data_IF_095276344357
#
_entry.id   IF_095276344357
#
_cell.length_a   1.000
_cell.length_b   1.000
_cell.length_c   1.000
_cell.angle_alpha   90.00
_cell.angle_beta   90.00
_cell.angle_gamma   90.00
#
_symmetry.space_group_name_H-M   'P 1'
#
loop_
_entity.id
_entity.type
_entity.pdbx_description
1 polymer ?
#
# COMPACT_ATOMS: atom_id res chain seq x y z
N UNK A 1 57.39 -22.60 -16.08
CA UNK A 1 56.11 -22.79 -16.04
C UNK A 1 55.56 -22.19 -14.82
N UNK A 2 54.66 -20.84 -15.01
CA UNK A 2 53.85 -20.27 -13.86
C UNK A 2 52.25 -20.53 -13.90
N UNK A 3 51.56 -20.66 -13.71
CA UNK A 3 50.08 -20.64 -13.48
C UNK A 3 50.03 -19.73 -12.61
N UNK A 4 48.51 -19.08 -12.65
CA UNK A 4 48.21 -17.80 -11.88
C UNK A 4 48.22 -16.38 -12.91
N UNK A 5 47.33 -15.81 -13.47
CA UNK A 5 46.15 -15.85 -12.59
C UNK A 5 45.43 -15.46 -13.49
N UNK A 6 43.89 -16.27 -14.41
CA UNK A 6 42.53 -16.27 -14.38
C UNK A 6 41.64 -14.71 -13.96
N UNK A 7 41.56 -14.52 -14.48
CA UNK A 7 40.27 -13.75 -15.24
C UNK A 7 40.05 -12.47 -13.93
N UNK A 8 40.04 -11.19 -14.91
CA UNK A 8 39.77 -10.16 -14.50
C UNK A 8 38.42 -10.08 -14.74
N UNK A 9 37.50 -10.71 -13.59
CA UNK A 9 36.08 -10.67 -14.08
C UNK A 9 35.94 -9.42 -13.01
N UNK A 10 35.76 -8.42 -13.68
CA UNK A 10 35.41 -6.91 -12.82
C UNK A 10 33.75 -7.39 -12.05
N UNK A 11 34.00 -7.82 -11.20
CA UNK A 11 32.64 -7.73 -10.20
C UNK A 11 32.12 -6.52 -10.29
N UNK A 12 31.32 -6.04 -11.45
CA UNK A 12 30.27 -5.12 -11.31
C UNK A 12 29.02 -5.40 -10.05
N UNK A 13 29.86 -5.54 -9.28
CA UNK A 13 28.34 -4.99 -7.77
C UNK A 13 27.62 -3.86 -8.23
N UNK A 14 26.46 -4.57 -8.86
CA UNK A 14 25.19 -4.04 -9.08
C UNK A 14 24.80 -3.56 -7.55
N UNK A 15 25.34 -2.72 -6.72
CA UNK A 15 24.31 -1.80 -5.81
C UNK A 15 23.31 -1.17 -6.29
N UNK A 16 22.26 -2.58 -6.74
CA UNK A 16 21.22 -1.85 -6.42
C UNK A 16 20.75 -1.04 -5.12
N UNK A 17 21.08 0.45 -5.39
CA UNK A 17 20.05 1.41 -4.54
C UNK A 17 18.63 1.00 -4.40
N UNK A 18 18.58 0.37 -3.32
CA UNK A 18 17.22 0.50 -2.91
C UNK A 18 16.90 1.24 -2.14
N UNK A 19 16.36 2.41 -3.26
CA UNK A 19 15.35 3.44 -3.09
C UNK A 19 14.61 3.27 -1.74
N UNK A 20 14.85 3.57 -0.48
CA UNK A 20 13.84 3.79 0.41
C UNK A 20 12.79 4.56 0.06
N UNK A 21 12.03 4.51 -0.85
CA UNK A 21 10.45 5.22 -0.91
C UNK A 21 10.14 5.15 0.50
N UNK A 22 10.01 6.06 0.90
CA UNK A 22 9.26 6.57 2.26
C UNK A 22 8.02 6.07 1.93
N UNK A 23 7.41 5.47 3.03
CA UNK A 23 5.90 5.33 2.90
C UNK A 23 4.90 5.95 3.08
N UNK A 24 4.12 6.22 2.21
CA UNK A 24 3.19 8.03 2.10
C UNK A 24 2.07 7.25 3.25
N UNK A 25 1.55 8.53 3.98
CA UNK A 25 0.41 8.21 5.02
C UNK A 25 -0.64 9.14 4.32
N UNK A 26 -1.65 8.73 3.14
CA UNK A 26 -2.70 9.27 3.09
C UNK A 26 -4.14 8.90 4.24
N UNK A 27 -4.32 10.21 5.28
CA UNK A 27 -5.21 10.21 6.32
C UNK A 27 -5.88 10.88 6.04
N UNK A 28 -7.35 9.59 6.08
CA UNK A 28 -8.27 10.10 5.38
C UNK A 28 -9.79 10.24 6.79
N UNK A 29 -10.14 11.53 6.90
CA UNK A 29 -11.41 11.81 7.44
C UNK A 29 -12.76 11.30 6.77
N UNK A 30 -14.18 11.13 7.95
CA UNK A 30 -15.66 10.97 7.07
C UNK A 30 -15.52 12.16 5.60
N UNK A 31 -15.62 11.37 4.86
CA UNK A 31 -16.33 12.55 3.39
C UNK A 31 -15.01 12.89 2.81
N UNK A 32 -14.06 12.63 3.56
CA UNK A 32 -12.77 13.17 2.46
C UNK A 32 -12.84 11.89 1.18
N UNK A 33 -12.48 12.55 0.13
CA UNK A 33 -12.76 11.85 -1.38
C UNK A 33 -11.43 10.79 -1.20
N UNK A 34 -11.62 9.06 -1.34
CA UNK A 34 -10.40 8.32 -1.70
C UNK A 34 -9.45 8.71 -3.03
N UNK A 35 -7.94 8.31 -2.45
CA UNK A 35 -6.97 8.44 -3.26
C UNK A 35 -7.38 8.03 -4.57
N UNK A 36 -6.89 8.55 -5.84
CA UNK A 36 -6.99 7.33 -6.99
C UNK A 36 -5.41 6.60 -7.10
N UNK A 37 -5.96 5.72 -7.89
CA UNK A 37 -4.69 4.69 -7.65
C UNK A 37 -3.28 5.44 -8.45
N UNK A 38 -3.35 6.68 -8.95
CA UNK A 38 -2.28 7.81 -9.55
C UNK A 38 -1.77 8.54 -8.10
N UNK A 39 -2.49 8.17 -7.22
CA UNK A 39 -1.75 9.18 -5.82
C UNK A 39 -1.40 7.98 -4.81
N UNK A 40 -1.41 7.09 -5.26
CA UNK A 40 -0.84 5.82 -4.29
C UNK A 40 -0.09 5.11 -5.06
N UNK A 41 0.98 4.82 -4.01
CA UNK A 41 2.39 4.37 -4.60
C UNK A 41 2.59 2.91 -3.71
N UNK A 42 3.21 1.62 -4.29
CA UNK A 42 3.24 0.25 -3.66
C UNK A 42 4.10 0.72 -2.45
N UNK A 43 3.82 0.32 -1.15
CA UNK A 43 3.78 0.63 -0.03
C UNK A 43 3.84 1.80 1.04
N UNK A 44 2.40 2.20 -0.13
CA UNK A 44 1.79 3.62 0.85
C UNK A 44 0.70 3.42 1.79
N UNK A 45 0.17 3.99 2.84
CA UNK A 45 -1.03 3.93 3.72
C UNK A 45 -2.25 4.70 3.84
N UNK A 46 -3.39 3.90 3.62
CA UNK A 46 -4.39 4.69 3.76
C UNK A 46 -5.07 4.67 5.10
N UNK A 47 -4.88 5.39 5.96
CA UNK A 47 -5.52 5.50 7.67
C UNK A 47 -6.71 6.51 7.61
N UNK A 48 -7.84 5.67 7.90
CA UNK A 48 -8.88 6.37 7.55
C UNK A 48 -9.13 6.87 9.61
N UNK A 49 -9.79 7.86 9.62
CA UNK A 49 -9.36 8.34 11.21
C UNK A 49 -10.85 7.57 12.04
N UNK A 50 -11.25 7.80 13.02
CA UNK A 50 -12.73 7.11 13.49
C UNK A 50 -13.62 8.04 12.62
N UNK A 51 -14.66 6.91 12.53
CA UNK A 51 -15.91 7.58 12.25
C UNK A 51 -16.53 6.07 10.54
N UNK A 52 -17.54 6.98 10.19
CA UNK A 52 -18.54 6.32 9.45
C UNK A 52 -17.67 6.80 7.73
N UNK A 53 -17.28 6.41 6.62
CA UNK A 53 -17.10 6.64 5.95
C UNK A 53 -17.78 5.80 4.83
N UNK A 54 -18.57 6.62 3.89
CA UNK A 54 -19.38 6.18 3.04
C UNK A 54 -18.58 6.69 1.36
N UNK A 55 -19.63 5.64 0.69
CA UNK A 55 -18.86 5.67 -0.85
C UNK A 55 -17.68 5.02 -1.09
N UNK A 56 -17.07 4.51 -0.32
CA UNK A 56 -16.18 3.99 -0.89
C UNK A 56 -15.93 3.26 -2.34
N UNK A 57 -15.09 4.28 -3.23
CA UNK A 57 -15.73 3.64 -4.58
C UNK A 57 -14.83 2.37 -4.68
N UNK A 58 -14.55 1.97 -6.25
CA UNK A 58 -14.25 0.76 -6.51
C UNK A 58 -12.69 0.26 -6.08
N UNK A 59 -11.96 -0.37 -5.77
CA UNK A 59 -10.40 -0.16 -4.77
C UNK A 59 -9.61 -0.79 -6.09
N UNK A 60 -9.49 0.07 -7.03
CA UNK A 60 -7.94 -0.14 -8.17
C UNK A 60 -6.22 0.01 -7.52
N UNK A 61 -6.42 -0.10 -6.59
CA UNK A 61 -4.99 0.17 -6.01
C UNK A 61 -4.06 -1.19 -6.10
N UNK A 62 -2.95 -1.45 -6.65
CA UNK A 62 -2.12 -2.64 -6.18
C UNK A 62 -0.35 -1.95 -6.02
N UNK A 63 -0.53 -2.62 -4.98
CA UNK A 63 1.25 -3.04 -4.26
C UNK A 63 2.00 -4.03 -4.84
N UNK A 64 3.39 -4.12 -4.52
CA UNK A 64 3.71 -5.26 -4.97
C UNK A 64 3.61 -6.40 -3.59
N UNK A 65 4.38 -7.56 -4.23
CA UNK A 65 4.18 -8.77 -2.77
C UNK A 65 5.71 -8.14 -2.04
N UNK A 66 6.47 -7.19 -1.94
CA UNK A 66 7.25 -6.68 -0.94
C UNK A 66 6.66 -5.15 -0.46
N UNK A 67 6.15 -4.88 -1.35
CA UNK A 67 5.20 -3.22 -0.89
C UNK A 67 4.13 -3.38 -0.72
N UNK A 68 3.61 -4.45 -0.23
CA UNK A 68 1.66 -4.17 -0.35
C UNK A 68 1.26 -2.58 0.17
N UNK A 69 0.53 -1.92 -0.29
CA UNK A 69 -0.49 -1.24 0.22
C UNK A 69 -1.37 -1.58 1.36
N UNK A 70 -1.27 -0.60 2.63
CA UNK A 70 -1.81 -1.17 3.82
C UNK A 70 -3.27 0.06 3.98
N UNK A 71 -4.38 -0.95 4.72
CA UNK A 71 -5.64 -0.20 4.80
C UNK A 71 -5.92 -0.30 5.59
N UNK A 72 -6.48 0.74 6.84
CA UNK A 72 -6.62 0.34 8.09
C UNK A 72 -7.54 2.11 8.66
N UNK A 73 -7.60 1.41 9.96
CA UNK A 73 -7.73 2.63 10.89
C UNK A 73 -6.39 3.43 11.64
N UNK A 74 -6.63 4.81 11.62
CA UNK A 74 -5.10 5.49 12.62
C UNK A 74 -5.35 4.86 13.92
N UNK A 75 -6.28 4.88 14.39
CA UNK A 75 -6.52 4.54 15.53
C UNK A 75 -6.77 2.76 15.86
N UNK A 76 -6.20 1.54 16.31
CA UNK A 76 -6.41 0.19 15.41
C UNK A 76 -7.61 -0.51 16.37
N UNK A 77 -7.69 0.70 18.17
CA UNK A 77 -8.67 0.53 18.67
C UNK A 77 -9.98 0.79 18.68
N UNK A 78 -10.23 1.49 17.61
CA UNK A 78 -11.18 1.95 17.20
C UNK A 78 -11.69 2.35 15.84
N UNK A 79 -11.77 0.80 15.42
CA UNK A 79 -12.18 0.66 14.29
C UNK A 79 -13.11 1.69 13.12
N UNK A 80 -12.37 2.28 12.39
CA UNK A 80 -13.04 3.01 11.69
C UNK A 80 -14.08 2.07 10.55
N UNK A 81 -15.46 2.43 9.95
CA UNK A 81 -16.45 1.74 9.79
C UNK A 81 -16.33 1.91 8.40
N UNK A 82 -16.54 1.29 7.83
CA UNK A 82 -16.89 1.27 6.02
C UNK A 82 -18.62 0.97 5.90
N UNK A 83 -19.02 1.66 5.20
CA UNK A 83 -20.63 1.29 4.77
C UNK A 83 -20.83 1.94 3.30
N UNK A 84 -21.16 1.31 2.85
CA UNK A 84 -21.62 1.27 1.20
C UNK A 84 -23.34 1.14 0.85
N UNK A 85 -23.78 1.77 -0.19
CA UNK A 85 -24.93 1.53 -0.24
C UNK A 85 -25.43 0.14 -1.16
N UNK A 86 -24.40 0.10 -2.37
CA UNK A 86 -24.29 -1.58 -2.94
C UNK A 86 -22.68 -2.24 -2.51
N UNK A 87 -21.94 -1.90 -2.23
CA UNK A 87 -20.70 -2.52 -1.22
C UNK A 87 -19.77 -1.14 -0.40
N UNK A 88 -19.74 -2.15 0.58
CA UNK A 88 -18.99 -1.28 1.49
C UNK A 88 -17.39 -1.44 1.77
N UNK A 89 -17.51 -2.63 1.07
CA UNK A 89 -15.56 -2.41 0.53
C UNK A 89 -15.91 -3.53 -0.89
N UNK A 90 -15.59 -2.39 -1.70
CA UNK A 90 -15.30 -3.49 -3.65
C UNK A 90 -13.69 -3.30 -3.83
N UNK A 91 -13.12 -3.98 -4.67
CA UNK A 91 -11.95 -4.27 -4.72
C UNK A 91 -12.27 -5.01 -6.17
N UNK A 92 -11.63 -4.54 -7.30
CA UNK A 92 -11.66 -5.04 -8.32
C UNK A 92 -10.45 -4.36 -9.00
N UNK A 93 -9.71 -5.57 -9.63
CA UNK A 93 -8.46 -5.71 -9.86
C UNK A 93 -7.06 -4.94 -9.03
N UNK A 94 -7.38 -4.60 -8.13
CA UNK A 94 -6.35 -4.43 -6.96
C UNK A 94 -5.71 -5.34 -6.75
N UNK A 95 -4.45 -5.09 -6.36
CA UNK A 95 -3.70 -6.70 -6.15
C UNK A 95 -2.64 -5.84 -4.56
N UNK A 96 -1.96 -6.74 -4.12
CA UNK A 96 -1.19 -6.87 -2.59
C UNK A 96 -1.75 -6.08 -1.62
N UNK A 97 -2.92 -6.15 -1.45
CA UNK A 97 -3.16 -4.86 -0.23
C UNK A 97 -3.44 -5.68 1.29
N UNK A 98 -2.91 -4.96 1.69
CA UNK A 98 -2.84 -5.70 3.25
C UNK A 98 -4.06 -4.58 3.93
N UNK A 99 -5.25 -5.18 4.37
CA UNK A 99 -6.87 -4.50 5.12
C UNK A 99 -6.95 -5.03 6.37
N UNK A 100 -6.89 -4.16 7.21
CA UNK A 100 -6.87 -4.49 8.70
C UNK A 100 -7.54 -3.21 9.43
N UNK A 101 -7.80 -3.43 10.48
CA UNK A 101 -8.72 -2.69 11.78
C UNK A 101 -9.53 -1.94 11.62
N UNK A 102 -10.66 -2.26 10.31
CA UNK A 102 -11.54 -2.21 9.81
C UNK A 102 -13.36 -2.68 10.39
N UNK A 103 -13.88 -2.16 10.22
CA UNK A 103 -15.33 -2.17 10.15
C UNK A 103 -16.35 -2.16 8.71
N UNK A 104 -16.64 -3.44 8.62
CA UNK A 104 -17.43 -3.28 6.91
C UNK A 104 -18.45 -3.80 7.00
N UNK A 105 -19.99 -2.83 6.93
CA UNK A 105 -21.02 -2.94 7.44
C UNK A 105 -21.69 -3.16 6.17
#
# INVERSE_FOLDING_TARGET
MKHIAAAALLLAVLTFATESVDATDHVMAPGDPWPSAAEVAPGDRILLTPGIHQNVGPLLLSGTPERPIRIGSVDPTQPSALVGDAWSLDVQGGSNLEISTLMVI
#
